data_IF_031371119648
#
_entry.id   IF_031371119648
#
_cell.length_a   1.000
_cell.length_b   1.000
_cell.length_c   1.000
_cell.angle_alpha   90.00
_cell.angle_beta   90.00
_cell.angle_gamma   90.00
#
_symmetry.space_group_name_H-M   'P 1'
#
loop_
_entity.id
_entity.type
_entity.pdbx_description
1 polymer ?
#
# COMPACT_ATOMS: atom_id res chain seq x y z
N UNK A 1 -33.06 7.05 31.25
CA UNK A 1 -34.06 6.86 30.80
C UNK A 1 -34.17 8.14 29.09
N UNK A 2 -34.97 8.15 28.66
CA UNK A 2 -35.03 9.54 27.50
C UNK A 2 -34.74 11.05 28.21
N UNK A 3 -34.89 11.62 29.35
CA UNK A 3 -34.82 12.35 29.69
C UNK A 3 -33.40 12.33 30.44
N UNK A 4 -32.95 11.05 30.55
CA UNK A 4 -31.39 11.28 30.96
C UNK A 4 -30.40 11.72 29.93
N UNK A 5 -30.71 10.93 29.03
CA UNK A 5 -30.08 11.01 27.63
C UNK A 5 -29.95 12.69 27.43
N UNK A 6 -31.01 13.57 27.28
CA UNK A 6 -31.29 14.61 26.74
C UNK A 6 -30.49 15.54 27.55
N UNK A 7 -30.40 15.46 29.05
CA UNK A 7 -29.38 16.04 30.41
C UNK A 7 -28.49 16.04 29.22
N UNK A 8 -27.66 14.57 29.20
CA UNK A 8 -26.32 14.58 29.07
C UNK A 8 -26.17 15.25 28.12
N UNK A 9 -27.03 15.37 26.94
CA UNK A 9 -26.53 16.49 25.69
C UNK A 9 -26.45 17.32 25.59
N UNK A 10 -27.61 18.13 26.18
CA UNK A 10 -27.71 19.56 26.58
C UNK A 10 -25.96 19.73 27.37
N UNK A 11 -25.72 19.16 28.61
CA UNK A 11 -24.38 19.50 29.06
C UNK A 11 -23.04 19.73 28.34
N UNK A 12 -22.96 17.77 27.61
CA UNK A 12 -22.10 18.33 26.43
C UNK A 12 -22.14 19.36 25.71
N UNK A 13 -23.35 19.67 25.16
CA UNK A 13 -22.99 21.04 24.04
C UNK A 13 -23.01 22.21 25.06
N UNK A 14 -23.14 22.37 25.89
CA UNK A 14 -22.98 23.86 26.68
C UNK A 14 -21.95 24.06 27.07
N UNK A 15 -20.78 22.81 27.24
CA UNK A 15 -19.50 22.91 27.36
C UNK A 15 -18.93 22.42 26.54
N UNK A 16 -19.14 22.79 24.65
CA UNK A 16 -18.32 22.97 24.10
C UNK A 16 -17.88 23.92 23.61
N UNK A 17 -16.29 24.30 23.17
CA UNK A 17 -15.72 25.15 22.72
C UNK A 17 -15.80 25.63 21.70
N UNK A 18 -16.24 27.40 21.98
CA UNK A 18 -16.84 27.82 20.31
C UNK A 18 -15.22 27.57 19.82
N UNK A 19 -15.60 27.25 18.03
CA UNK A 19 -14.63 27.39 16.99
C UNK A 19 -14.15 26.20 17.05
N UNK A 20 -14.21 25.10 17.43
CA UNK A 20 -14.00 23.68 17.25
C UNK A 20 -14.85 22.94 15.75
N UNK A 21 -14.27 22.18 14.81
CA UNK A 21 -15.05 21.85 14.00
C UNK A 21 -15.64 20.02 14.23
N UNK A 22 -17.06 20.01 14.75
CA UNK A 22 -17.02 18.92 14.89
C UNK A 22 -16.73 18.61 17.16
N UNK A 23 -17.87 17.82 17.05
CA UNK A 23 -17.61 17.62 19.23
C UNK A 23 -18.12 16.27 19.14
N UNK A 24 -16.53 15.80 20.24
CA UNK A 24 -16.77 14.49 20.60
C UNK A 24 -16.69 14.89 22.21
N UNK A 25 -18.04 14.21 22.67
CA UNK A 25 -18.42 14.20 24.12
C UNK A 25 -18.89 12.36 24.66
N UNK A 26 -17.82 12.72 25.85
CA UNK A 26 -17.34 11.26 26.61
C UNK A 26 -17.65 11.22 28.16
N UNK A 27 -18.75 10.22 28.74
CA UNK A 27 -19.08 10.49 30.12
C UNK A 27 -19.07 8.91 30.26
N UNK A 28 -19.23 8.23 31.31
CA UNK A 28 -19.27 7.27 32.08
C UNK A 28 -20.83 6.88 31.76
N UNK A 29 -21.47 7.52 31.39
CA UNK A 29 -23.05 7.71 31.27
C UNK A 29 -23.71 8.22 29.75
N UNK A 30 -22.52 8.92 28.92
CA UNK A 30 -23.21 9.06 27.48
C UNK A 30 -21.85 9.10 27.00
N UNK A 31 -22.17 9.22 25.66
CA UNK A 31 -21.19 9.07 24.30
C UNK A 31 -22.06 9.99 23.21
N UNK A 32 -21.79 11.20 22.75
CA UNK A 32 -22.22 11.25 21.83
C UNK A 32 -20.75 11.78 20.80
N UNK A 33 -20.68 12.22 19.04
CA UNK A 33 -20.18 12.26 18.43
C UNK A 33 -20.92 13.60 17.59
N UNK A 34 -20.47 14.71 17.29
CA UNK A 34 -21.00 15.35 15.98
C UNK A 34 -19.55 15.79 14.65
N UNK A 35 -20.08 15.10 13.80
CA UNK A 35 -18.55 15.02 12.89
C UNK A 35 -19.51 16.56 11.87
N UNK A 36 -17.95 17.13 12.05
CA UNK A 36 -18.42 18.03 11.17
C UNK A 36 -17.98 17.89 9.46
N UNK A 37 -17.49 16.97 8.97
CA UNK A 37 -17.76 16.62 7.64
C UNK A 37 -19.33 16.69 6.65
N UNK A 38 -19.18 17.53 6.68
CA UNK A 38 -20.45 18.21 5.84
C UNK A 38 -20.68 17.52 4.71
N UNK A 39 -19.83 16.34 4.08
CA UNK A 39 -19.91 15.76 3.11
C UNK A 39 -21.60 14.67 3.07
N UNK A 40 -21.90 14.74 4.14
CA UNK A 40 -22.74 13.69 4.68
C UNK A 40 -24.40 15.23 4.31
N UNK A 41 -24.01 16.01 4.80
CA UNK A 41 -25.37 16.83 4.78
C UNK A 41 -24.99 18.09 3.47
N UNK A 42 -24.26 17.74 2.99
CA UNK A 42 -24.49 18.50 2.03
C UNK A 42 -24.59 17.82 0.29
N UNK A 43 -26.16 17.51 0.41
CA UNK A 43 -26.26 16.64 -0.72
C UNK A 43 -27.20 17.35 -1.35
N UNK A 44 -28.26 17.76 -0.45
CA UNK A 44 -29.33 18.78 -0.98
C UNK A 44 -29.61 20.17 -0.32
N UNK A 45 -28.46 20.67 -0.40
CA UNK A 45 -28.47 22.28 0.09
C UNK A 45 -28.42 22.40 -1.80
N UNK A 46 -29.89 22.15 -2.51
CA UNK A 46 -30.21 23.05 -3.42
C UNK A 46 -28.78 24.21 -3.99
N UNK A 47 -28.72 23.14 -5.51
CA UNK A 47 -28.65 23.97 -6.64
C UNK A 47 -29.11 24.66 -6.70
N UNK A 48 -28.84 26.01 -5.85
CA UNK A 48 -28.95 27.39 -6.63
C UNK A 48 -28.44 27.72 -8.26
N UNK A 49 -29.28 27.94 -9.23
CA UNK A 49 -29.06 28.14 -10.59
C UNK A 49 -27.81 29.30 -10.35
N UNK A 50 -27.15 29.61 -9.50
CA UNK A 50 -26.54 30.78 -9.90
C UNK A 50 -25.98 30.85 -11.77
N UNK A 51 -26.31 31.91 -12.07
CA UNK A 51 -26.08 32.13 -13.52
C UNK A 51 -24.20 32.14 -13.88
N UNK A 52 -24.11 31.08 -14.54
CA UNK A 52 -22.41 30.89 -14.88
C UNK A 52 -22.86 31.69 -16.25
N UNK A 53 -22.15 33.05 -15.89
CA UNK A 53 -21.65 33.42 -17.29
C UNK A 53 -20.78 32.13 -18.10
N UNK A 54 -21.35 32.54 -19.45
CA UNK A 54 -20.74 31.73 -20.50
C UNK A 54 -18.87 31.46 -19.81
N UNK A 55 -18.49 32.16 -19.46
CA UNK A 55 -16.91 32.53 -19.23
C UNK A 55 -16.37 31.30 -18.27
N UNK A 56 -17.52 31.31 -17.15
CA UNK A 56 -17.20 30.27 -16.06
C UNK A 56 -17.53 28.60 -16.60
N UNK A 57 -18.39 28.42 -17.61
CA UNK A 57 -18.02 27.08 -18.46
C UNK A 57 -17.40 26.67 -18.87
N UNK A 58 -16.77 27.50 -19.96
CA UNK A 58 -15.57 27.49 -20.47
C UNK A 58 -13.93 27.60 -19.91
N UNK A 59 -14.05 27.89 -18.86
CA UNK A 59 -13.17 28.10 -17.63
C UNK A 59 -12.87 26.35 -17.12
N UNK A 60 -14.17 26.27 -16.54
CA UNK A 60 -14.47 24.54 -16.49
C UNK A 60 -14.29 23.46 -16.92
N UNK A 61 -14.53 23.64 -18.10
CA UNK A 61 -14.57 22.76 -19.63
C UNK A 61 -13.07 22.70 -19.73
N UNK A 62 -11.95 23.65 -19.74
CA UNK A 62 -10.97 23.75 -19.90
C UNK A 62 -10.14 23.38 -19.09
N UNK A 63 -10.25 23.31 -17.56
CA UNK A 63 -9.47 22.77 -16.59
C UNK A 63 -9.79 21.35 -16.40
N UNK A 64 -11.14 21.04 -16.61
CA UNK A 64 -11.11 19.68 -16.40
C UNK A 64 -10.49 18.63 -17.75
N UNK A 65 -10.45 19.15 -19.41
CA UNK A 65 -10.10 18.73 -20.40
C UNK A 65 -8.77 18.69 -19.88
N UNK A 66 -8.01 19.54 -19.32
CA UNK A 66 -6.62 19.66 -19.37
C UNK A 66 -6.12 18.73 -18.33
N UNK A 67 -7.01 18.53 -16.81
CA UNK A 67 -6.83 17.58 -15.62
C UNK A 67 -6.56 16.04 -16.60
N UNK A 68 -7.65 15.57 -17.15
CA UNK A 68 -7.49 14.60 -17.94
C UNK A 68 -6.55 14.09 -18.56
N UNK A 69 -5.88 14.76 -19.37
CA UNK A 69 -5.38 14.72 -20.36
C UNK A 69 -3.71 15.05 -19.59
N UNK A 70 -3.90 15.42 -19.06
CA UNK A 70 -2.45 15.84 -17.64
C UNK A 70 -2.02 14.48 -17.23
N UNK A 71 -3.37 13.90 -16.48
CA UNK A 71 -3.40 12.47 -15.96
C UNK A 71 -3.09 11.46 -17.01
N UNK A 72 -3.54 11.42 -17.82
CA UNK A 72 -3.20 10.47 -18.61
C UNK A 72 -1.90 10.24 -19.40
N UNK A 73 -1.53 11.69 -19.92
CA UNK A 73 -0.15 11.56 -19.70
C UNK A 73 1.13 10.85 -18.77
N UNK A 74 0.72 11.62 -17.82
CA UNK A 74 1.40 10.97 -16.45
C UNK A 74 1.34 9.63 -16.21
N UNK A 75 0.50 8.80 -16.81
CA UNK A 75 0.05 7.79 -16.35
C UNK A 75 1.01 6.64 -17.45
N UNK A 76 1.38 7.09 -18.64
CA UNK A 76 1.74 6.50 -20.12
C UNK A 76 2.77 6.58 -19.49
N UNK A 77 3.51 7.86 -19.13
CA UNK A 77 5.30 7.88 -19.09
C UNK A 77 5.76 7.01 -17.83
N UNK A 78 4.73 7.23 -16.74
CA UNK A 78 5.01 6.13 -15.45
C UNK A 78 5.23 4.71 -15.98
N UNK A 79 4.30 4.53 -16.67
CA UNK A 79 4.33 2.98 -17.30
C UNK A 79 5.59 2.57 -18.33
N UNK A 80 5.71 3.68 -19.32
CA UNK A 80 7.04 3.63 -20.12
C UNK A 80 8.26 3.63 -18.92
N UNK A 81 8.19 4.34 -18.24
CA UNK A 81 9.23 4.03 -17.80
C UNK A 81 9.84 2.94 -17.03
N UNK A 82 8.96 2.32 -15.64
CA UNK A 82 8.53 1.43 -15.52
C UNK A 82 8.60 0.08 -15.87
N UNK A 83 8.03 0.10 -17.62
CA UNK A 83 8.46 -1.24 -18.21
C UNK A 83 10.52 -1.01 -18.54
N UNK A 84 10.81 0.14 -18.98
CA UNK A 84 12.15 0.42 -19.46
C UNK A 84 13.02 -0.25 -18.15
N UNK A 85 12.52 0.13 -16.94
CA UNK A 85 13.40 -0.39 -15.62
C UNK A 85 13.32 -1.56 -15.47
N UNK A 86 11.94 -2.27 -15.93
CA UNK A 86 12.03 -3.20 -15.46
C UNK A 86 13.05 -4.59 -16.53
N UNK A 87 12.93 -4.23 -17.81
CA UNK A 87 14.22 -4.64 -18.85
C UNK A 87 15.41 -4.22 -18.45
N UNK A 88 15.89 -3.36 -17.86
CA UNK A 88 17.32 -2.87 -17.45
C UNK A 88 17.63 -4.09 -16.56
N UNK A 89 16.59 -4.17 -15.95
CA UNK A 89 16.69 -5.04 -14.14
C UNK A 89 16.80 -6.50 -14.75
N UNK A 90 16.11 -6.80 -15.25
CA UNK A 90 16.04 -8.08 -16.08
C UNK A 90 17.30 -8.83 -16.88
N UNK A 91 17.40 -8.03 -17.64
CA UNK A 91 18.83 -7.75 -18.35
C UNK A 91 20.36 -8.33 -17.42
N UNK A 92 19.83 -6.90 -16.15
CA UNK A 92 20.86 -7.51 -15.10
C UNK A 92 20.87 -8.47 -14.30
N UNK A 93 19.81 -9.27 -14.02
CA UNK A 93 19.76 -10.25 -13.22
C UNK A 93 19.90 -11.31 -14.19
N UNK A 94 19.58 -11.54 -15.27
CA UNK A 94 20.01 -12.71 -16.59
C UNK A 94 21.45 -12.81 -16.25
N UNK A 95 22.23 -11.43 -16.58
CA UNK A 95 23.54 -11.84 -16.50
C UNK A 95 24.28 -11.76 -15.59
N UNK A 96 23.49 -11.68 -14.39
CA UNK A 96 24.38 -12.08 -13.01
C UNK A 96 23.87 -13.67 -12.78
N UNK A 97 22.60 -13.79 -12.78
CA UNK A 97 22.49 -15.71 -12.94
C UNK A 97 23.22 -16.16 -13.62
N UNK A 98 23.15 -16.12 -15.19
CA UNK A 98 24.36 -16.87 -15.87
C UNK A 98 25.35 -16.88 -15.61
N UNK A 99 26.30 -15.71 -15.29
CA UNK A 99 27.67 -15.47 -14.20
C UNK A 99 27.71 -16.14 -13.28
N UNK A 100 27.12 -16.19 -12.29
CA UNK A 100 26.88 -17.44 -10.63
C UNK A 100 26.55 -18.60 -11.04
N UNK A 101 25.67 -18.85 -11.74
CA UNK A 101 25.53 -20.12 -12.25
C UNK A 101 26.46 -21.10 -12.59
N UNK A 102 27.69 -20.61 -13.67
CA UNK A 102 28.96 -20.93 -14.12
C UNK A 102 29.63 -21.29 -13.28
N UNK A 103 29.62 -19.77 -12.36
CA UNK A 103 30.82 -20.39 -11.31
C UNK A 103 30.74 -20.97 -10.37
N UNK A 104 29.57 -21.93 -9.91
CA UNK A 104 28.49 -22.44 -8.84
C UNK A 104 28.93 -24.12 -9.64
N UNK A 105 28.72 -24.14 -11.03
CA UNK A 105 28.48 -25.56 -11.55
C UNK A 105 30.23 -25.41 -11.35
N UNK A 106 31.09 -24.55 -12.15
CA UNK A 106 32.49 -25.04 -12.00
C UNK A 106 33.06 -24.95 -10.58
N UNK A 107 32.33 -24.86 -9.66
CA UNK A 107 32.87 -25.19 -8.00
C UNK A 107 32.16 -26.63 -7.92
N UNK A 108 31.29 -26.86 -8.18
CA UNK A 108 30.64 -28.09 -7.89
C UNK A 108 31.59 -29.61 -8.95
N UNK A 109 31.46 -29.17 -9.70
CA UNK A 109 32.33 -29.90 -10.77
C UNK A 109 33.67 -29.75 -10.76
N UNK A 110 34.26 -29.19 -9.62
CA UNK A 110 35.24 -29.15 -8.33
C UNK A 110 35.36 -29.88 -7.57
N UNK A 111 34.58 -30.32 -6.96
CA UNK A 111 34.52 -30.81 -5.68
C UNK A 111 34.89 -31.92 -5.46
N UNK A 112 36.33 -32.57 -5.35
CA UNK A 112 36.63 -33.55 -5.88
C UNK A 112 36.51 -34.62 -5.16
N UNK A 113 36.18 -35.59 -5.68
CA UNK A 113 35.60 -36.63 -4.96
C UNK A 113 36.55 -37.24 -4.17
N UNK A 114 38.18 -37.17 -4.39
CA UNK A 114 38.83 -37.30 -3.27
C UNK A 114 39.16 -37.01 -1.91
N UNK A 115 38.42 -35.30 -2.09
CA UNK A 115 38.53 -34.71 -0.91
C UNK A 115 37.04 -34.89 -0.19
N UNK A 116 35.71 -35.51 -0.77
CA UNK A 116 35.30 -36.28 0.12
C UNK A 116 34.78 -37.63 0.46
N UNK A 117 36.16 -38.26 0.05
CA UNK A 117 36.65 -39.52 0.21
C UNK A 117 37.27 -39.24 1.38
N UNK A 118 38.23 -38.31 1.62
CA UNK A 118 39.02 -38.27 2.57
C UNK A 118 38.31 -37.80 3.66
N UNK A 119 37.70 -36.60 3.70
CA UNK A 119 36.71 -36.25 5.13
C UNK A 119 35.47 -37.35 5.16
N UNK A 120 35.23 -38.13 4.30
CA UNK A 120 34.28 -39.26 5.05
C UNK A 120 35.07 -40.37 5.45
N UNK A 121 36.52 -40.26 5.71
CA UNK A 121 36.98 -41.61 5.62
C UNK A 121 36.68 -42.82 5.04
N UNK A 122 36.37 -42.90 3.74
CA UNK A 122 36.22 -43.76 2.83
C UNK A 122 34.69 -44.45 2.82
N UNK A 123 33.58 -43.32 3.26
CA UNK A 123 32.34 -43.77 3.84
C UNK A 123 32.21 -44.71 4.83
N UNK A 124 33.25 -44.44 5.61
CA UNK A 124 33.38 -45.31 6.85
C UNK A 124 32.08 -45.26 7.56
N UNK A 125 31.65 -46.28 8.58
CA UNK A 125 30.17 -46.44 8.52
C UNK A 125 29.70 -45.25 10.11
N UNK A 126 30.69 -44.60 10.61
CA UNK A 126 31.07 -43.14 11.82
C UNK A 126 30.87 -42.48 10.96
N UNK A 127 30.64 -41.85 9.57
CA UNK A 127 31.04 -40.62 8.74
C UNK A 127 30.58 -40.92 7.61
N UNK A 128 29.15 -41.48 7.84
CA UNK A 128 28.62 -41.97 6.50
C UNK A 128 27.43 -40.43 6.95
N UNK A 129 27.49 -39.22 5.87
CA UNK A 129 26.34 -38.14 6.08
C UNK A 129 25.26 -38.88 5.28
N UNK A 130 23.67 -39.10 6.01
CA UNK A 130 22.63 -39.38 5.46
C UNK A 130 22.26 -40.82 6.32
N UNK A 131 21.63 -40.98 7.29
CA UNK A 131 20.66 -42.46 7.58
C UNK A 131 19.46 -41.03 7.25
N UNK A 132 19.13 -41.00 6.38
CA UNK A 132 17.95 -40.45 6.39
C UNK A 132 16.62 -41.82 6.34
N UNK A 133 16.75 -41.98 7.64
CA UNK A 133 15.51 -42.80 7.84
C UNK A 133 14.12 -41.90 8.00
N UNK A 134 13.32 -41.67 6.68
CA UNK A 134 11.78 -41.05 6.67
C UNK A 134 10.91 -42.17 6.74
N UNK A 135 9.85 -42.34 7.81
CA UNK A 135 8.14 -42.69 7.44
C UNK A 135 8.40 -44.04 8.33
N UNK A 136 7.61 -43.41 9.61
CA UNK A 136 6.32 -44.36 10.14
C UNK A 136 5.59 -43.44 10.07
#
# INVERSE_FOLDING_TARGET
>A
TEKDCNKCLLYGLRNATKGRVGIGWFSPSCKFQIESNLIFFRLESEYEPDSQTEEDKVKIIIATVGSVVGFAVIVVCLYFLLTRYRRKKKQRLEGKDVENNKIKDAQLMKLDFDTIRVATNDFSPKNQLGECRFGA
#
